data_IF_646646521736
#
_entry.id   IF_646646521736
#
_cell.length_a   1.000
_cell.length_b   1.000
_cell.length_c   1.000
_cell.angle_alpha   90.00
_cell.angle_beta   90.00
_cell.angle_gamma   90.00
#
_symmetry.space_group_name_H-M   'P 1'
#
loop_
_entity.id
_entity.type
_entity.pdbx_description
1 polymer ?
#
# COMPACT_ATOMS: atom_id res chain seq x y z
N UNK A 1 -19.73 5.95 -14.62
CA UNK A 1 -17.86 5.48 -13.97
C UNK A 1 -17.27 5.01 -15.10
N UNK A 2 -18.02 4.71 -16.48
CA UNK A 2 -17.45 4.61 -17.64
C UNK A 2 -16.49 5.40 -17.81
N UNK A 3 -17.56 6.52 -17.94
CA UNK A 3 -16.49 7.86 -18.57
C UNK A 3 -15.96 8.28 -17.65
N UNK A 4 -15.45 8.11 -16.62
CA UNK A 4 -14.52 9.01 -15.59
C UNK A 4 -13.13 8.13 -16.09
N UNK A 5 -13.10 6.81 -16.19
CA UNK A 5 -11.76 5.48 -16.17
C UNK A 5 -11.90 6.58 -17.44
N UNK A 6 -12.89 6.62 -18.60
CA UNK A 6 -11.96 6.80 -20.44
C UNK A 6 -11.66 7.93 -20.18
N UNK A 7 -11.79 8.65 -19.25
CA UNK A 7 -11.39 10.29 -19.58
C UNK A 7 -10.16 10.12 -18.85
N UNK A 8 -9.51 9.56 -17.88
CA UNK A 8 -8.69 9.36 -17.03
C UNK A 8 -7.60 8.70 -18.27
N UNK A 9 -8.38 7.36 -18.93
CA UNK A 9 -7.66 6.62 -19.83
C UNK A 9 -6.40 8.27 -21.44
N UNK A 10 -7.88 8.75 -21.42
CA UNK A 10 -7.51 9.88 -22.10
C UNK A 10 -6.26 11.09 -21.83
N UNK A 11 -6.61 11.25 -20.62
CA UNK A 11 -5.48 12.20 -20.11
C UNK A 11 -3.94 11.36 -19.92
N UNK A 12 -3.97 10.21 -19.92
CA UNK A 12 -2.36 9.32 -19.74
C UNK A 12 -1.59 9.59 -21.36
N UNK A 13 -2.18 9.74 -22.26
CA UNK A 13 -1.70 9.88 -23.57
C UNK A 13 -0.48 11.23 -23.52
N UNK A 14 -0.67 11.96 -22.42
CA UNK A 14 0.47 13.40 -22.53
C UNK A 14 1.64 12.48 -22.20
N UNK A 15 1.48 11.40 -21.21
CA UNK A 15 2.55 11.33 -20.36
C UNK A 15 3.69 10.07 -21.25
N UNK A 16 4.74 10.04 -20.88
CA UNK A 16 5.77 9.05 -21.84
C UNK A 16 6.32 8.29 -20.80
N UNK A 17 5.15 7.50 -19.98
CA UNK A 17 4.89 6.56 -19.25
C UNK A 17 4.26 5.65 -19.38
N UNK A 18 3.78 4.61 -18.91
CA UNK A 18 2.83 3.76 -18.75
C UNK A 18 2.01 3.78 -17.52
N UNK A 19 0.79 4.25 -17.61
CA UNK A 19 -0.10 4.51 -16.04
C UNK A 19 -1.50 3.35 -16.09
N UNK A 20 -2.17 3.03 -14.71
CA UNK A 20 -2.75 2.53 -14.74
C UNK A 20 -3.91 3.08 -13.91
N UNK A 21 -5.17 2.83 -14.17
CA UNK A 21 -6.14 3.65 -13.54
C UNK A 21 -7.05 2.84 -12.66
N UNK A 22 -7.12 2.46 -11.16
CA UNK A 22 -8.07 2.20 -10.39
C UNK A 22 -9.50 2.43 -10.04
N UNK A 23 -10.43 2.03 -10.77
CA UNK A 23 -11.78 2.04 -10.14
C UNK A 23 -12.31 2.14 -9.15
N UNK A 24 -13.24 3.11 -8.52
CA UNK A 24 -13.69 3.67 -7.19
C UNK A 24 -14.23 1.99 -6.75
N UNK A 25 -14.27 0.85 -5.97
CA UNK A 25 -14.69 0.00 -5.25
C UNK A 25 -15.46 -0.21 -4.80
N UNK A 26 -16.25 1.44 -3.95
CA UNK A 26 -16.95 1.05 -2.48
C UNK A 26 -18.26 1.27 -3.61
N UNK A 27 -19.13 -0.03 -3.89
CA UNK A 27 -20.44 -0.37 -4.47
C UNK A 27 -20.66 -1.59 -4.15
N UNK A 28 -21.90 -1.65 -3.77
CA UNK A 28 -22.44 -3.17 -2.88
C UNK A 28 -23.12 -3.62 -4.46
N UNK A 29 -23.06 -2.55 -5.53
CA UNK A 29 -24.18 -3.53 -6.72
C UNK A 29 -22.83 -3.44 -7.49
N UNK A 30 -22.85 -5.00 -8.03
CA UNK A 30 -21.32 -5.50 -9.03
C UNK A 30 -21.73 -4.66 -10.10
N UNK A 31 -22.80 -4.26 -11.06
CA UNK A 31 -22.91 -3.71 -12.11
C UNK A 31 -21.64 -2.32 -12.07
N UNK A 32 -22.31 -1.33 -11.36
CA UNK A 32 -21.04 -0.51 -11.64
C UNK A 32 -19.95 -0.31 -11.34
N UNK A 33 -18.97 -1.59 -10.21
CA UNK A 33 -18.18 -2.37 -10.62
C UNK A 33 -17.48 -2.72 -12.23
N UNK A 34 -18.46 -3.37 -12.58
CA UNK A 34 -17.99 -4.49 -13.79
C UNK A 34 -18.20 -3.31 -14.91
N UNK A 35 -18.90 -1.99 -14.56
CA UNK A 35 -18.70 -0.97 -15.54
C UNK A 35 -17.52 -0.46 -15.82
N UNK A 36 -16.65 -0.37 -14.70
CA UNK A 36 -15.53 0.10 -14.40
C UNK A 36 -14.64 -0.51 -14.92
N UNK A 37 -14.40 -1.77 -14.62
CA UNK A 37 -13.47 -2.69 -15.32
C UNK A 37 -13.64 -2.38 -16.96
N UNK A 38 -14.64 -2.99 -17.59
CA UNK A 38 -14.74 -2.55 -18.80
C UNK A 38 -14.45 -1.88 -19.70
N UNK A 39 -14.26 -0.44 -18.72
CA UNK A 39 -13.88 0.84 -19.27
C UNK A 39 -12.92 1.18 -19.46
N UNK A 40 -11.67 0.08 -18.69
CA UNK A 40 -10.60 -0.08 -18.80
C UNK A 40 -9.81 0.23 -17.26
N UNK A 41 -10.49 -0.13 -16.53
CA UNK A 41 -9.84 0.09 -15.17
C UNK A 41 -8.65 -1.17 -14.32
N UNK A 42 -7.90 -0.86 -14.32
CA UNK A 42 -6.59 -1.80 -13.99
C UNK A 42 -6.82 -2.94 -12.84
N UNK A 43 -8.03 -2.29 -11.88
CA UNK A 43 -8.44 -2.77 -10.32
C UNK A 43 -8.96 -2.32 -10.22
N UNK A 44 -9.61 -2.54 -8.49
CA UNK A 44 -10.56 -1.71 -7.95
C UNK A 44 -10.17 -1.11 -6.64
N UNK A 45 -10.02 0.50 -6.44
CA UNK A 45 -9.83 0.46 -4.99
C UNK A 45 -11.03 0.84 -3.80
N UNK A 46 -10.91 0.34 -2.56
CA UNK A 46 -11.60 0.82 -1.85
C UNK A 46 -11.11 1.49 -0.83
N UNK A 47 -11.77 2.61 0.32
CA UNK A 47 -11.27 3.36 0.86
C UNK A 47 -12.50 3.62 2.24
N UNK A 48 -12.03 3.90 3.02
CA UNK A 48 -12.93 3.58 4.08
C UNK A 48 -13.82 4.82 4.38
N UNK A 49 -13.41 6.58 3.53
CA UNK A 49 -14.10 7.51 3.44
C UNK A 49 -14.99 7.34 2.51
N UNK A 50 -15.16 6.12 1.77
CA UNK A 50 -16.16 6.20 0.78
C UNK A 50 -17.61 5.19 1.44
N UNK A 51 -17.16 4.28 2.80
CA UNK A 51 -17.96 3.34 2.87
C UNK A 51 -17.26 2.05 2.75
N UNK A 52 -16.52 1.85 3.27
CA UNK A 52 -16.22 0.41 3.44
C UNK A 52 -16.52 -0.63 4.32
N UNK A 53 -17.72 -1.07 3.57
CA UNK A 53 -18.59 -2.52 4.79
C UNK A 53 -18.22 -3.40 4.18
N UNK A 54 -18.30 -4.50 4.81
CA UNK A 54 -18.02 -6.20 4.70
C UNK A 54 -18.81 -6.53 3.26
N UNK A 55 -19.77 -6.15 3.36
CA UNK A 55 -20.47 -6.39 1.97
C UNK A 55 -19.93 -5.78 0.73
N UNK A 56 -19.19 -4.17 0.84
CA UNK A 56 -18.72 -3.61 -0.37
C UNK A 56 -17.25 -4.30 -0.38
N UNK A 57 -16.77 -4.72 0.63
CA UNK A 57 -15.57 -5.67 0.35
C UNK A 57 -15.56 -6.98 -0.53
N UNK A 58 -16.48 -7.49 -0.29
CA UNK A 58 -17.53 -8.55 -0.36
C UNK A 58 -17.58 -8.69 -2.22
N UNK A 59 -18.43 -7.41 -2.81
CA UNK A 59 -18.92 -7.52 -3.69
C UNK A 59 -17.74 -6.66 -5.22
N UNK A 60 -16.61 -6.20 -4.23
CA UNK A 60 -15.69 -5.56 -5.06
C UNK A 60 -14.33 -6.85 -5.46
N UNK A 61 -14.58 -7.75 -4.44
CA UNK A 61 -13.89 -8.97 -4.57
C UNK A 61 -14.33 -9.88 -5.32
N UNK A 62 -15.81 -10.01 -5.50
CA UNK A 62 -16.28 -10.61 -6.29
C UNK A 62 -16.48 -10.50 -8.12
N UNK A 63 -16.26 -9.07 -8.26
CA UNK A 63 -15.81 -8.50 -9.19
C UNK A 63 -14.74 -8.85 -9.91
N UNK A 64 -13.31 -8.92 -9.10
CA UNK A 64 -12.02 -8.99 -9.13
C UNK A 64 -11.67 -10.81 -9.08
N UNK A 65 -12.62 -11.10 -8.84
CA UNK A 65 -12.48 -12.65 -9.20
C UNK A 65 -12.27 -13.35 -10.29
N UNK A 66 -13.76 -12.86 -10.74
CA UNK A 66 -14.34 -12.82 -12.40
C UNK A 66 -13.73 -12.18 -13.37
N UNK A 67 -13.05 -11.01 -12.90
CA UNK A 67 -12.15 -10.39 -14.27
C UNK A 67 -11.05 -10.54 -14.22
N UNK A 68 -9.88 -10.93 -12.88
CA UNK A 68 -8.96 -11.71 -13.16
C UNK A 68 -8.58 -9.87 -12.64
N UNK A 69 -8.83 -9.24 -11.80
CA UNK A 69 -7.99 -7.69 -11.80
C UNK A 69 -7.84 -7.50 -9.93
N UNK A 70 -6.67 -7.12 -9.67
CA UNK A 70 -6.47 -6.61 -8.32
C UNK A 70 -7.54 -5.60 -7.55
N UNK A 71 -7.90 -5.84 -6.47
CA UNK A 71 -8.49 -4.87 -5.40
C UNK A 71 -7.25 -4.45 -4.71
N UNK A 72 -7.59 -3.52 -3.96
CA UNK A 72 -6.71 -2.49 -3.52
C UNK A 72 -7.90 -1.83 -2.39
N UNK A 73 -7.07 -2.27 -0.83
CA UNK A 73 -8.32 -1.46 -0.10
C UNK A 73 -7.04 -0.69 1.24
N UNK A 74 -7.57 0.46 1.30
CA UNK A 74 -6.92 1.42 2.24
C UNK A 74 -7.37 0.84 3.70
N UNK A 75 -6.26 -0.01 4.49
CA UNK A 75 -6.81 -0.58 5.15
C UNK A 75 -7.08 -0.11 6.92
N UNK A 76 -8.09 0.77 6.49
CA UNK A 76 -8.74 1.85 7.57
C UNK A 76 -10.09 1.47 7.53
N UNK A 77 -10.62 0.28 7.43
CA UNK A 77 -12.06 -0.17 6.93
C UNK A 77 -12.84 -0.22 8.43
N UNK A 78 -14.00 0.30 8.54
CA UNK A 78 -14.83 0.15 9.51
C UNK A 78 -14.18 1.03 11.06
N UNK A 79 -13.25 1.77 10.41
CA UNK A 79 -13.22 2.42 11.25
C UNK A 79 -13.11 2.73 12.92
N UNK A 80 -14.34 3.68 12.71
CA UNK A 80 -15.75 4.00 13.97
C UNK A 80 -16.45 2.55 14.27
N UNK A 81 -16.75 1.92 13.47
CA UNK A 81 -17.83 0.28 14.26
C UNK A 81 -17.16 -0.71 13.55
N UNK A 82 -15.98 -0.69 13.65
CA UNK A 82 -15.53 -2.48 13.24
C UNK A 82 -14.27 -2.79 13.71
N UNK A 83 -13.57 -3.70 13.97
CA UNK A 83 -12.20 -4.31 13.99
C UNK A 83 -12.00 -4.50 12.61
N UNK A 84 -9.99 -4.91 12.93
CA UNK A 84 -9.75 -4.92 11.97
C UNK A 84 -10.19 -7.01 11.36
N UNK A 85 -10.74 -7.41 12.59
CA UNK A 85 -11.31 -8.95 12.15
C UNK A 85 -12.19 -8.77 11.20
N UNK A 86 -12.72 -7.59 11.34
CA UNK A 86 -13.91 -8.01 10.39
C UNK A 86 -13.22 -7.56 9.18
N UNK A 87 -12.77 -6.79 8.50
CA UNK A 87 -11.90 -6.85 7.59
C UNK A 87 -11.31 -7.71 6.75
N UNK A 88 -10.51 -8.55 8.26
CA UNK A 88 -9.74 -10.00 7.36
C UNK A 88 -10.95 -11.12 7.36
N UNK A 89 -12.19 -11.18 8.34
CA UNK A 89 -13.60 -11.92 7.72
C UNK A 89 -13.75 -11.05 6.01
N UNK A 90 -14.10 -10.48 6.18
CA UNK A 90 -14.39 -9.81 4.96
C UNK A 90 -13.98 -10.24 3.20
N UNK A 91 -12.87 -10.16 3.49
CA UNK A 91 -11.34 -10.64 3.16
C UNK A 91 -11.75 -12.06 2.39
N UNK A 92 -12.23 -13.46 3.50
CA UNK A 92 -12.27 -14.38 3.33
C UNK A 92 -11.50 -14.96 3.04
N UNK A 93 -9.97 -15.13 2.68
CA UNK A 93 -8.59 -15.44 2.07
C UNK A 93 -8.56 -15.55 0.54
N UNK A 94 -9.21 -14.16 0.15
CA UNK A 94 -9.11 -13.88 -1.31
C UNK A 94 -8.17 -13.24 -1.10
N UNK A 95 -7.31 -13.10 -2.43
CA UNK A 95 -5.70 -11.96 -2.83
C UNK A 95 -6.83 -10.32 -2.77
N UNK A 96 -5.90 -10.27 -1.94
CA UNK A 96 -6.15 -8.32 -1.95
C UNK A 96 -4.98 -7.67 -1.43
N UNK A 97 -4.62 -5.96 -2.20
CA UNK A 97 -3.18 -5.55 -1.92
C UNK A 97 -3.91 -4.85 -0.99
N UNK A 98 -3.29 -4.56 0.25
CA UNK A 98 -3.42 -4.02 1.97
C UNK A 98 -2.60 -2.84 1.27
N UNK A 99 -2.68 -0.82 1.61
CA UNK A 99 -1.97 -0.08 1.43
C UNK A 99 -2.19 -0.08 2.91
N UNK A 100 -1.25 0.99 3.04
CA UNK A 100 -0.99 1.76 5.00
C UNK A 100 -0.56 0.45 5.93
N UNK A 101 -0.39 -1.21 5.53
CA UNK A 101 -0.08 -1.90 6.54
C UNK A 101 0.40 -1.74 7.91
N UNK A 102 1.35 -0.57 7.20
CA UNK A 102 1.97 -0.55 8.74
C UNK A 102 1.42 0.33 9.63
N UNK A 103 0.10 0.83 9.71
CA UNK A 103 -0.95 1.06 10.44
C UNK A 103 -0.66 3.19 10.25
N UNK A 104 0.38 3.68 9.89
CA UNK A 104 0.50 4.91 9.66
C UNK A 104 -0.36 5.92 8.91
N UNK A 105 -1.35 4.91 8.30
CA UNK A 105 -2.18 5.93 7.47
C UNK A 105 -3.28 6.08 8.41
N UNK A 106 -3.41 5.69 9.54
CA UNK A 106 -4.55 5.73 9.98
C UNK A 106 -5.12 4.14 10.75
N UNK A 107 -6.88 4.69 11.09
CA UNK A 107 -7.49 3.33 10.95
C UNK A 107 -7.41 2.35 12.08
N UNK A 108 -7.26 1.52 12.00
CA UNK A 108 -7.05 0.23 12.92
C UNK A 108 -5.67 0.29 13.53
N UNK A 109 -5.22 1.37 13.37
CA UNK A 109 -3.51 1.22 14.44
C UNK A 109 -3.83 0.95 15.77
N UNK A 110 -2.87 0.35 16.28
CA UNK A 110 -1.70 -0.01 15.56
C UNK A 110 -2.06 -1.99 15.33
N UNK A 111 -3.25 -2.40 15.27
CA UNK A 111 -3.81 -3.87 15.03
C UNK A 111 -4.15 -4.07 13.38
N UNK A 112 -3.96 -3.19 12.81
CA UNK A 112 -4.16 -3.31 10.72
C UNK A 112 -2.66 -4.63 10.86
N UNK A 113 -1.63 -4.24 11.11
CA UNK A 113 -0.33 -4.66 10.93
C UNK A 113 -0.86 -6.33 11.59
N UNK A 114 -1.80 -6.97 12.00
CA UNK A 114 -2.49 -8.33 12.00
C UNK A 114 -2.58 -8.83 10.50
N UNK A 115 -2.64 -8.14 9.74
CA UNK A 115 -3.15 -8.76 8.71
C UNK A 115 -1.79 -8.86 7.51
N UNK A 116 -0.56 -8.42 7.98
CA UNK A 116 0.38 -9.35 7.06
C UNK A 116 0.90 -10.80 7.15
N UNK A 117 0.01 -11.17 8.76
CA UNK A 117 0.10 -12.60 8.74
C UNK A 117 -0.96 -13.44 8.21
N UNK A 118 -1.70 -12.58 7.06
CA UNK A 118 -3.33 -13.25 6.85
C UNK A 118 -2.44 -14.24 5.08
N UNK A 119 -2.94 -15.51 4.82
CA UNK A 119 -2.63 -15.98 3.35
C UNK A 119 -3.26 -15.09 2.57
N UNK A 120 -2.99 -14.76 1.32
CA UNK A 120 -2.84 -14.17 0.35
C UNK A 120 -3.35 -12.60 0.02
N UNK A 121 -2.71 -11.97 1.13
CA UNK A 121 -2.54 -10.44 1.61
C UNK A 121 -1.48 -10.05 0.81
N UNK A 122 -1.09 -9.05 0.19
CA UNK A 122 -0.25 -8.42 -0.19
C UNK A 122 0.22 -7.29 0.64
N UNK A 123 1.10 -7.46 1.40
CA UNK A 123 0.58 -5.94 1.89
C UNK A 123 1.60 -4.91 1.47
N UNK A 124 1.22 -3.59 1.69
CA UNK A 124 2.38 -2.39 1.10
C UNK A 124 2.49 -1.48 1.84
N UNK A 125 3.49 -0.92 2.58
CA UNK A 125 3.93 0.45 3.42
C UNK A 125 4.16 1.31 2.26
N UNK A 126 3.12 2.39 2.82
CA UNK A 126 3.16 3.71 2.29
C UNK A 126 4.14 5.14 3.07
N UNK A 127 4.59 4.72 4.12
CA UNK A 127 4.98 5.43 5.04
C UNK A 127 6.63 6.04 4.74
N UNK A 128 6.65 7.96 4.26
CA UNK A 128 7.55 8.13 4.06
C UNK A 128 8.21 8.75 5.09
N UNK A 129 8.30 8.27 6.67
CA UNK A 129 9.15 8.88 7.54
C UNK A 129 9.70 7.74 7.77
N UNK A 130 9.84 6.36 7.48
CA UNK A 130 11.21 5.90 7.99
C UNK A 130 12.10 6.16 7.33
N UNK A 131 13.42 5.67 7.82
CA UNK A 131 13.21 4.60 8.91
C UNK A 131 13.09 4.72 10.09
N UNK A 132 12.82 3.92 11.11
CA UNK A 132 12.13 4.62 12.61
C UNK A 132 14.00 5.49 12.95
N UNK A 133 13.58 6.17 13.46
CA UNK A 133 14.75 7.43 13.69
C UNK A 133 14.68 8.48 15.23
N UNK A 134 14.69 8.97 15.96
CA UNK A 134 14.49 9.97 16.93
C UNK A 134 13.85 10.85 16.56
N UNK A 135 13.95 11.33 15.02
CA UNK A 135 12.75 12.41 15.19
C UNK A 135 11.25 11.99 14.27
N UNK A 136 11.26 10.19 14.23
CA UNK A 136 10.17 10.19 13.19
C UNK A 136 8.82 10.45 13.61
N UNK A 137 8.52 10.10 14.95
CA UNK A 137 7.99 10.49 15.73
C UNK A 137 6.88 11.90 15.20
N UNK A 138 7.93 12.96 16.17
CA UNK A 138 7.43 14.39 15.05
C UNK A 138 7.29 14.60 13.99
N UNK A 139 7.90 13.86 12.87
CA UNK A 139 7.55 14.25 11.53
C UNK A 139 6.58 13.67 11.08
N UNK A 140 6.35 12.53 11.51
CA UNK A 140 5.11 11.80 11.34
C UNK A 140 4.00 12.19 11.56
N UNK A 141 3.44 12.80 12.94
CA UNK A 141 2.69 13.63 13.81
C UNK A 141 2.52 15.01 13.04
N UNK A 142 3.24 15.34 12.73
CA UNK A 142 3.58 16.75 11.42
C UNK A 142 3.15 16.66 10.33
N UNK A 143 3.53 15.29 9.81
CA UNK A 143 2.84 15.45 8.15
C UNK A 143 1.09 14.86 7.82
N UNK A 144 0.83 13.92 9.30
CA UNK A 144 -0.81 13.44 9.68
C UNK A 144 -1.54 14.68 10.03
N UNK A 145 -0.96 16.02 10.50
CA UNK A 145 -1.76 16.82 11.29
C UNK A 145 -2.04 18.06 9.52
N UNK A 146 -0.91 17.20 8.90
CA UNK A 146 -0.97 18.72 7.50
C UNK A 146 -1.86 17.78 6.74
N UNK A 147 -1.81 16.76 6.51
CA UNK A 147 -2.64 15.58 5.07
C UNK A 147 -3.99 15.29 5.68
N UNK A 148 -4.40 15.47 6.91
CA UNK A 148 -5.99 15.72 7.52
C UNK A 148 -6.54 16.72 7.70
N UNK A 149 -5.88 18.10 7.23
CA UNK A 149 -6.45 18.86 7.93
C UNK A 149 -6.74 19.50 9.21
N UNK A 150 -5.62 18.92 10.00
CA UNK A 150 -5.78 18.90 11.44
C UNK A 150 -5.55 20.38 12.17
N UNK A 151 -5.86 20.82 12.86
CA UNK A 151 -5.47 22.50 13.46
C UNK A 151 -4.80 21.73 14.83
N UNK A 152 -3.35 22.24 14.96
CA UNK A 152 -2.22 22.13 16.31
C UNK A 152 -3.14 22.86 17.45
N UNK A 153 -4.05 23.73 17.33
CA UNK A 153 -4.48 24.35 18.48
C UNK A 153 -5.34 23.92 18.63
N UNK A 154 -6.23 22.94 18.65
CA UNK A 154 -7.14 22.15 18.91
C UNK A 154 -6.89 20.80 19.73
N UNK A 155 -7.15 20.60 20.95
CA UNK A 155 -6.44 19.46 21.31
C UNK A 155 -7.20 17.76 20.91
N UNK A 156 -8.46 18.09 20.50
CA UNK A 156 -9.19 17.00 20.03
C UNK A 156 -8.37 16.93 18.72
N UNK A 157 -8.30 17.61 17.67
CA UNK A 157 -7.46 16.93 16.42
C UNK A 157 -5.90 16.59 17.15
N UNK A 158 -5.02 16.85 18.02
CA UNK A 158 -3.83 16.03 18.48
C UNK A 158 -4.18 15.15 18.92
N UNK A 159 -5.27 14.74 19.79
CA UNK A 159 -5.64 13.71 20.06
C UNK A 159 -5.93 12.60 19.35
N UNK A 160 -6.74 13.60 17.93
CA UNK A 160 -6.94 12.17 16.96
C UNK A 160 -5.36 12.11 16.18
N UNK A 161 -4.57 12.56 16.03
CA UNK A 161 -3.50 12.40 15.22
C UNK A 161 -2.73 11.59 16.01
N UNK A 162 -2.19 11.87 17.28
CA UNK A 162 -1.40 10.90 18.33
C UNK A 162 -2.05 9.52 18.58
N UNK A 163 -4.18 9.33 18.27
CA UNK A 163 -4.12 7.53 18.13
C UNK A 163 -4.20 7.09 17.43
N UNK A 164 -3.24 7.70 16.36
CA UNK A 164 -3.52 6.76 15.04
C UNK A 164 -1.81 6.59 14.98
N UNK A 165 -0.52 7.17 15.63
CA UNK A 165 0.88 7.25 16.12
C UNK A 165 0.89 6.19 16.99
N UNK A 166 1.84 5.07 16.45
CA UNK A 166 2.45 4.00 17.61
C UNK A 166 3.95 4.13 17.54
N UNK A 167 4.58 4.10 18.01
CA UNK A 167 6.38 4.24 18.02
C UNK A 167 6.51 2.90 17.61
N UNK A 168 5.87 1.86 18.51
CA UNK A 168 5.94 0.28 18.60
C UNK A 168 5.84 -0.15 16.85
N UNK A 169 4.80 -0.23 16.39
CA UNK A 169 3.98 -0.42 14.68
C UNK A 169 5.43 0.43 13.83
N UNK A 170 5.53 1.99 14.09
CA UNK A 170 6.60 2.32 13.17
C UNK A 170 7.85 1.98 13.75
N UNK A 171 8.09 1.75 14.27
CA UNK A 171 9.83 1.03 14.89
C UNK A 171 9.95 -0.67 14.22
N UNK A 172 8.58 -1.29 14.62
CA UNK A 172 8.05 -2.72 13.81
C UNK A 172 8.35 -2.76 12.24
N UNK A 173 7.88 -1.74 11.74
CA UNK A 173 8.14 -1.60 10.02
C UNK A 173 9.18 -1.76 9.44
N UNK A 174 9.93 -1.29 10.06
CA UNK A 174 11.70 -1.37 9.13
C UNK A 174 12.15 -2.81 9.51
N UNK A 175 11.72 -3.55 10.89
CA UNK A 175 12.40 -5.07 10.85
C UNK A 175 11.41 -6.14 9.93
N UNK A 176 9.58 -5.61 9.77
CA UNK A 176 9.35 -6.37 8.57
C UNK A 176 9.39 -6.12 7.09
N UNK A 177 9.97 -5.34 7.12
CA UNK A 177 10.86 -4.88 5.28
C UNK A 177 11.52 -5.81 5.14
N UNK A 178 12.57 -5.23 6.45
CA UNK A 178 13.98 -6.73 5.94
C UNK A 178 13.52 -8.03 6.15
N UNK A 179 12.23 -8.27 7.00
CA UNK A 179 12.00 -9.90 7.16
C UNK A 179 11.90 -10.42 5.68
N UNK A 180 10.99 -9.15 5.42
CA UNK A 180 9.84 -9.27 3.83
C UNK A 180 8.43 -9.33 3.98
N UNK A 181 7.99 -9.49 5.39
CA UNK A 181 6.62 -9.29 5.69
C UNK A 181 5.94 -8.23 5.15
N UNK A 182 6.54 -6.87 4.75
CA UNK A 182 6.03 -5.99 3.52
C UNK A 182 6.82 -6.12 2.34
N UNK A 183 6.14 -6.47 1.15
CA UNK A 183 6.10 -7.23 0.18
C UNK A 183 6.89 -5.68 -0.68
N UNK A 184 5.79 -4.93 -0.74
CA UNK A 184 5.39 -3.67 -1.63
C UNK A 184 5.59 -2.54 -0.88
N UNK A 185 6.64 -1.38 -1.67
CA UNK A 185 6.33 -0.19 -1.60
C UNK A 185 5.87 0.40 -2.57
N UNK A 186 4.56 1.89 -1.48
CA UNK A 186 4.26 2.57 -2.39
C UNK A 186 4.09 3.79 -2.51
N UNK A 187 4.08 4.66 -2.90
CA UNK A 187 4.42 6.50 -2.56
C UNK A 187 3.40 6.84 -1.56
N UNK A 188 2.22 6.75 -2.06
CA UNK A 188 0.63 7.27 -1.57
C UNK A 188 0.81 9.57 -1.47
N UNK A 189 1.25 9.12 -3.10
CA UNK A 189 1.87 10.31 -3.12
C UNK A 189 1.09 11.41 -3.20
N UNK A 190 0.00 11.35 -3.33
CA UNK A 190 -1.31 12.46 -3.45
C UNK A 190 -2.03 12.75 -1.82
N UNK A 191 -1.43 12.10 -0.95
CA UNK A 191 -1.83 12.17 0.52
C UNK A 191 -0.70 12.20 1.00
N UNK A 192 -0.25 11.32 1.67
CA UNK A 192 0.65 11.43 3.06
C UNK A 192 2.34 11.06 2.09
N UNK A 193 2.25 10.76 0.96
CA UNK A 193 3.17 10.41 0.33
C UNK A 193 4.52 11.40 -0.45
N UNK A 194 5.37 11.06 -0.74
CA UNK A 194 6.30 11.96 -1.66
C UNK A 194 7.42 10.70 -2.62
N UNK A 195 7.08 10.55 -3.60
CA UNK A 195 7.46 9.23 -4.58
C UNK A 195 9.13 9.35 -4.66
N UNK A 196 10.00 10.20 -4.98
CA UNK A 196 11.02 10.21 -4.89
C UNK A 196 12.10 9.78 -3.18
N UNK A 197 11.65 10.50 -2.54
CA UNK A 197 11.65 10.48 -1.10
C UNK A 197 11.39 8.69 -0.50
N UNK A 198 10.19 8.40 -0.90
CA UNK A 198 9.98 7.00 -0.53
C UNK A 198 10.91 5.96 -0.91
N UNK A 199 11.37 6.18 -2.03
CA UNK A 199 12.17 5.01 -2.94
C UNK A 199 13.50 5.46 -2.31
N UNK A 200 14.17 6.60 -1.81
CA UNK A 200 15.14 6.78 -0.46
C UNK A 200 15.14 6.52 0.17
N UNK A 201 14.37 6.27 1.05
CA UNK A 201 14.04 6.06 2.55
C UNK A 201 13.42 4.66 2.28
N UNK A 202 13.61 3.84 1.32
CA UNK A 202 13.63 2.69 1.19
C UNK A 202 14.62 2.15 1.41
N UNK A 203 15.62 2.55 0.62
CA UNK A 203 17.37 2.11 0.70
C UNK A 203 18.50 2.16 2.24
N UNK A 204 17.45 3.36 2.49
CA UNK A 204 17.91 3.62 3.72
C UNK A 204 17.64 2.87 4.94
N UNK A 205 16.36 2.34 5.01
CA UNK A 205 15.76 1.30 5.71
C UNK A 205 16.67 0.39 5.38
N UNK A 206 17.15 -0.85 4.17
CA UNK A 206 17.72 -1.06 3.88
C UNK A 206 19.00 -1.35 4.42
N UNK A 207 19.82 -0.05 4.39
CA UNK A 207 21.19 0.45 5.21
C UNK A 207 21.21 0.20 6.88
N UNK A 208 20.08 0.46 7.49
CA UNK A 208 19.95 0.26 8.79
C UNK A 208 19.52 -0.55 9.00
N UNK A 209 19.04 -1.40 8.40
CA UNK A 209 18.35 -3.01 9.04
C UNK A 209 20.07 -3.68 8.73
N UNK A 210 20.89 -3.51 7.68
CA UNK A 210 22.41 -3.75 7.81
C UNK A 210 22.88 -3.88 9.12
N UNK A 211 23.18 -2.79 9.26
CA UNK A 211 24.10 -2.33 10.47
C UNK A 211 23.41 -2.49 11.75
N UNK A 212 22.28 -3.17 12.04
CA UNK A 212 21.54 -3.13 12.97
C UNK A 212 21.33 -4.63 12.94
N UNK A 213 20.85 -5.08 12.22
CA UNK A 213 20.86 -6.74 12.30
C UNK A 213 21.90 -7.72 11.93
N UNK A 214 22.85 -7.06 10.91
CA UNK A 214 23.98 -7.64 10.06
C UNK A 214 23.34 -8.47 9.17
N UNK A 215 24.06 -9.04 8.14
CA UNK A 215 23.61 -10.02 6.32
C UNK A 215 22.30 -10.70 7.20
N UNK A 216 21.70 -10.88 5.89
CA UNK A 216 20.86 -11.73 6.38
C UNK A 216 21.22 -13.31 5.91
N UNK A 217 20.67 -14.41 6.29
CA UNK A 217 20.76 -16.12 5.99
C UNK A 217 21.32 -16.02 4.85
N UNK A 218 21.04 -15.52 3.60
CA UNK A 218 21.13 -15.64 2.59
C UNK A 218 22.31 -15.35 1.97
N UNK A 219 22.64 -13.87 2.51
CA UNK A 219 23.52 -12.94 1.99
C UNK A 219 24.99 -13.76 2.34
N UNK A 220 26.28 -13.37 1.53
CA UNK A 220 27.61 -14.01 1.68
C UNK A 220 28.36 -13.09 2.62
N UNK A 221 29.63 -13.75 3.05
CA UNK A 221 30.30 -12.54 3.94
C UNK A 221 31.33 -11.82 2.63
N UNK A 222 31.06 -12.07 1.53
CA UNK A 222 31.48 -10.53 0.69
C UNK A 222 30.56 -10.11 -0.01
N UNK A 223 29.09 -10.07 0.09
CA UNK A 223 28.31 -9.37 -0.52
C UNK A 223 27.11 -9.37 0.15
N UNK A 224 25.95 -8.47 0.28
CA UNK A 224 24.45 -8.21 0.35
C UNK A 224 23.71 -8.01 -0.71
N UNK A 225 23.42 -9.01 -1.76
CA UNK A 225 22.99 -9.14 -3.03
C UNK A 225 21.55 -9.40 -2.53
N UNK A 226 21.47 -10.01 -1.31
CA UNK A 226 20.05 -11.00 -1.14
C UNK A 226 19.36 -9.77 -0.79
N UNK A 227 19.58 -9.22 0.52
CA UNK A 227 18.96 -8.06 0.98
C UNK A 227 19.02 -7.08 -0.36
N UNK A 228 20.11 -6.71 -0.94
CA UNK A 228 19.61 -5.50 -2.24
C UNK A 228 18.65 -6.47 -3.41
N UNK A 229 18.27 -7.41 -3.42
CA UNK A 229 17.43 -7.98 -4.18
C UNK A 229 15.83 -7.67 -3.47
N UNK A 230 15.86 -8.33 -2.60
CA UNK A 230 14.85 -8.17 -1.19
C UNK A 230 14.25 -5.88 -1.54
N UNK A 231 14.88 -5.47 -1.41
CA UNK A 231 14.30 -4.22 -1.57
C UNK A 231 14.16 -3.34 -2.70
N UNK A 232 14.61 -3.90 -3.56
CA UNK A 232 14.47 -3.61 -5.10
C UNK A 232 13.10 -3.95 -5.65
N UNK A 233 12.63 -5.64 -5.03
CA UNK A 233 11.53 -5.78 -5.61
C UNK A 233 10.37 -5.53 -4.85
N UNK A 234 10.64 -4.77 -4.24
CA UNK A 234 9.27 -4.17 -3.48
C UNK A 234 8.99 -3.01 -4.17
N UNK A 235 9.60 -2.48 -5.20
CA UNK A 235 8.91 -1.01 -5.66
C UNK A 235 9.18 -1.82 -7.62
N UNK A 236 9.36 -3.20 -7.99
CA UNK A 236 9.50 -3.55 -9.39
C UNK A 236 8.53 -4.88 -9.26
N UNK A 237 9.65 -5.93 -9.26
CA UNK A 237 8.59 -7.43 -9.60
C UNK A 237 7.23 -7.54 -8.68
N UNK A 238 7.22 -7.14 -7.62
CA UNK A 238 6.37 -7.47 -6.20
C UNK A 238 5.07 -6.76 -6.48
N UNK A 239 5.11 -5.28 -7.06
CA UNK A 239 3.89 -4.80 -7.79
C UNK A 239 3.76 -4.79 -8.59
N UNK A 240 4.50 -5.44 -9.79
CA UNK A 240 4.08 -6.13 -10.78
C UNK A 240 3.20 -7.43 -10.83
N UNK A 241 3.72 -7.84 -9.89
CA UNK A 241 3.12 -9.49 -9.67
C UNK A 241 1.53 -9.66 -8.61
N UNK A 242 1.74 -8.01 -7.74
CA UNK A 242 0.76 -7.86 -7.58
C UNK A 242 -0.87 -7.51 -8.10
N UNK A 243 -0.19 -6.78 -9.37
CA UNK A 243 -1.38 -6.35 -9.96
C UNK A 243 -1.52 -7.11 -11.43
N UNK A 244 -1.30 -8.04 -11.56
CA UNK A 244 -1.04 -9.01 -12.49
C UNK A 244 -0.35 -8.34 -14.04
N UNK A 245 0.64 -7.81 -13.65
CA UNK A 245 1.42 -7.30 -15.11
C UNK A 245 2.70 -7.89 -15.40
N UNK A 246 3.05 -8.59 -14.27
CA UNK A 246 4.70 -9.63 -14.14
C UNK A 246 5.32 -9.81 -15.52
N UNK A 247 4.23 -9.96 -16.22
CA UNK A 247 4.55 -10.72 -17.59
C UNK A 247 4.91 -9.92 -18.82
N UNK A 248 4.67 -8.33 -18.69
CA UNK A 248 5.25 -7.46 -19.61
C UNK A 248 6.20 -6.49 -18.88
N UNK A 249 6.36 -5.88 -17.19
CA UNK A 249 7.13 -5.14 -16.44
C UNK A 249 7.78 -6.04 -15.64
N UNK A 250 8.51 -5.28 -14.71
CA UNK A 250 8.79 -5.30 -13.18
C UNK A 250 10.38 -6.11 -13.11
N UNK A 251 10.50 -6.79 -14.29
CA UNK A 251 12.06 -7.18 -14.12
C UNK A 251 12.57 -7.17 -15.41
N UNK A 252 14.12 -7.00 -15.66
CA UNK A 252 15.00 -6.64 -16.75
C UNK A 252 15.05 -8.82 -17.33
N UNK A 253 13.68 -9.02 -18.35
CA UNK A 253 13.93 -10.26 -18.99
C UNK A 253 13.74 -10.06 -20.41
N UNK A 254 14.15 -11.14 -21.01
CA UNK A 254 14.06 -10.89 -22.69
C UNK A 254 12.30 -11.35 -22.82
N UNK A 255 11.86 -9.79 -23.93
CA UNK A 255 10.53 -9.83 -23.84
C UNK A 255 9.48 -9.10 -23.50
N UNK A 256 9.96 -8.41 -22.21
CA UNK A 256 9.37 -7.36 -21.51
C UNK A 256 9.71 -5.89 -21.49
N UNK A 257 8.96 -5.24 -20.85
CA UNK A 257 8.51 -3.77 -21.55
C UNK A 257 9.70 -3.05 -21.21
N UNK A 258 10.42 -2.27 -21.42
CA UNK A 258 11.53 -1.32 -20.64
C UNK A 258 11.31 0.06 -20.08
N UNK A 259 10.58 -0.23 -18.48
CA UNK A 259 9.77 0.57 -17.73
C UNK A 259 10.22 0.33 -16.69
N UNK A 260 11.93 0.75 -16.63
CA UNK A 260 12.60 1.03 -15.55
C UNK A 260 12.04 1.25 -14.90
N UNK A 261 11.77 1.89 -14.31
CA UNK A 261 11.45 2.37 -13.69
C UNK A 261 11.33 2.47 -12.31
#
# INVERSE_FOLDING_TARGET
>A
WFFSISRMLQSAEAFPINLGFFGKGNSTNEINLIDQVEAGACGLKLHEDWGTTPSTINSCLNVADKFDVQVCIHTDTLNEAGFVEDTINAIAGRTIHTFHTEGAGGGHAPDIIKICGEKNVLPSSTNPTRPYTKNTLEEHLDMLMVCHHLDSKIPEDIAFAESRIRRETIAAEDILHDLGAFSIIASDSQAMGRVGEVITRTFQTAHKMKVQRGPLSEDSDRNDNYRVKRYISKVTINPAIAHGINDYVGSIEKGKIADXX
#
